data_IF_300189607637
#
_entry.id   IF_300189607637
#
_cell.length_a   1.000
_cell.length_b   1.000
_cell.length_c   1.000
_cell.angle_alpha   90.00
_cell.angle_beta   90.00
_cell.angle_gamma   90.00
#
_symmetry.space_group_name_H-M   'P 1'
#
loop_
_entity.id
_entity.type
_entity.pdbx_description
1 polymer ?
#
# COMPACT_ATOMS: atom_id res chain seq x y z
N UNK A 1 -3.59 7.37 -7.57
CA UNK A 1 -4.03 8.04 -6.84
C UNK A 1 -4.80 7.71 -6.04
N UNK A 2 -4.76 8.59 -4.59
CA UNK A 2 -5.95 7.91 -3.50
C UNK A 2 -7.08 9.06 -3.66
N UNK A 3 -7.93 7.94 -2.76
CA UNK A 3 -9.42 8.30 -3.35
C UNK A 3 -10.29 9.71 -2.90
N UNK A 4 -9.76 10.55 -2.10
CA UNK A 4 -9.84 12.16 -1.50
C UNK A 4 -9.06 12.76 -2.71
N UNK A 5 -8.34 12.66 -3.42
CA UNK A 5 -7.50 13.45 -4.96
C UNK A 5 -7.91 12.94 -5.99
N UNK A 6 -9.44 11.92 -6.26
CA UNK A 6 -9.95 11.49 -7.04
C UNK A 6 -11.13 11.84 -7.37
N UNK A 7 -11.92 12.18 -5.84
CA UNK A 7 -13.12 12.52 -5.71
C UNK A 7 -13.30 14.17 -5.85
N UNK A 8 -13.71 14.61 -7.18
CA UNK A 8 -14.01 15.89 -7.51
C UNK A 8 -15.61 15.95 -7.64
N UNK A 9 -16.44 14.99 -6.84
CA UNK A 9 -18.22 15.45 -7.18
C UNK A 9 -18.70 15.80 -5.92
N UNK A 10 -17.84 15.96 -5.00
CA UNK A 10 -18.48 16.90 -3.72
C UNK A 10 -17.92 18.10 -3.89
N UNK A 11 -18.32 19.43 -3.52
CA UNK A 11 -18.59 20.21 -3.56
C UNK A 11 -17.08 20.76 -1.89
N UNK A 12 -16.10 21.54 -2.59
CA UNK A 12 -14.99 22.03 -1.52
C UNK A 12 -14.87 21.69 -0.19
N UNK A 13 -15.12 20.62 0.05
CA UNK A 13 -14.88 20.64 2.17
C UNK A 13 -14.02 20.08 1.83
N UNK A 14 -12.66 21.09 2.09
CA UNK A 14 -11.86 20.66 2.03
C UNK A 14 -11.41 19.62 3.03
N UNK A 15 -10.37 19.15 2.80
CA UNK A 15 -8.85 18.30 2.90
C UNK A 15 -7.66 18.29 1.70
N UNK A 16 -8.35 18.69 0.28
CA UNK A 16 -7.42 17.90 -0.63
C UNK A 16 -6.41 17.23 -0.13
N UNK A 17 -5.10 17.06 -1.03
CA UNK A 17 -4.08 16.65 -0.82
C UNK A 17 -3.48 16.31 0.32
N UNK A 18 -3.37 15.73 1.18
CA UNK A 18 -2.84 15.80 2.50
C UNK A 18 -2.12 14.85 2.28
N UNK A 19 -0.80 14.91 3.74
CA UNK A 19 0.35 13.88 3.91
C UNK A 19 -0.03 12.52 3.78
N UNK A 20 -1.53 11.92 4.13
CA UNK A 20 -1.99 10.99 3.62
C UNK A 20 -1.77 10.47 2.69
N UNK A 21 -2.47 11.43 1.52
CA UNK A 21 -2.20 10.61 -0.02
C UNK A 21 -0.43 10.19 -0.53
N UNK A 22 0.27 10.83 0.60
CA UNK A 22 1.99 9.97 -0.26
C UNK A 22 2.24 9.09 0.38
N UNK A 23 1.30 8.57 1.77
CA UNK A 23 1.13 6.98 2.06
C UNK A 23 0.54 5.92 1.57
N UNK A 24 -0.54 6.26 0.87
CA UNK A 24 -1.30 5.79 0.36
C UNK A 24 -0.12 5.68 -1.72
N UNK A 25 0.39 6.32 -1.89
CA UNK A 25 0.96 6.81 -3.33
C UNK A 25 2.12 5.25 -3.14
N UNK A 26 2.83 6.03 -2.14
CA UNK A 26 4.21 4.93 -1.37
C UNK A 26 3.49 3.26 -1.23
N UNK A 27 2.83 3.12 -0.74
CA UNK A 27 1.63 2.05 -1.01
C UNK A 27 1.76 1.18 -2.37
N UNK A 28 1.15 1.83 -3.16
CA UNK A 28 0.88 1.84 -4.86
C UNK A 28 2.37 1.56 -5.52
N UNK A 29 3.19 2.66 -4.80
CA UNK A 29 5.03 2.29 -5.54
C UNK A 29 5.17 1.01 -5.17
N UNK A 30 5.17 0.47 -3.93
CA UNK A 30 5.66 -1.10 -3.21
C UNK A 30 4.91 -2.18 -3.90
N UNK A 31 3.54 -1.37 -4.42
CA UNK A 31 3.28 -2.85 -4.92
C UNK A 31 3.14 -2.91 -6.19
N UNK A 32 3.42 -1.94 -7.09
CA UNK A 32 4.20 -2.11 -7.88
C UNK A 32 6.05 -2.76 -8.12
N UNK A 33 6.38 -2.46 -6.65
CA UNK A 33 8.26 -2.92 -6.91
C UNK A 33 7.37 -4.85 -6.92
N UNK A 34 6.58 -5.53 -5.93
CA UNK A 34 6.26 -6.79 -5.42
C UNK A 34 5.56 -7.45 -6.79
N UNK A 35 5.11 -6.87 -7.30
CA UNK A 35 4.38 -7.23 -8.71
C UNK A 35 5.16 -7.57 -9.92
N UNK A 36 6.14 -6.54 -10.31
CA UNK A 36 6.53 -5.69 -11.29
C UNK A 36 5.81 -5.23 -12.63
N UNK A 37 4.70 -5.08 -11.74
CA UNK A 37 3.58 -4.32 -12.46
C UNK A 37 2.90 -3.54 -12.75
N UNK A 38 2.16 -1.97 -12.67
CA UNK A 38 1.63 -1.38 -12.56
C UNK A 38 0.19 -1.59 -11.41
N UNK A 39 0.31 -1.03 -10.83
CA UNK A 39 -1.20 -1.21 -9.77
C UNK A 39 -2.22 -1.04 -10.85
N UNK A 40 -3.02 -2.34 -10.54
CA UNK A 40 -4.38 -1.96 -11.15
C UNK A 40 -4.26 -2.52 -12.74
N UNK A 41 -3.52 -2.76 -13.40
CA UNK A 41 -2.37 -2.69 -15.01
C UNK A 41 -3.90 -3.71 -15.60
N UNK A 42 -4.24 -4.88 -15.13
CA UNK A 42 -5.40 -5.42 -16.25
C UNK A 42 -6.66 -4.92 -16.04
N UNK A 43 -7.16 -3.79 -15.63
CA UNK A 43 -8.33 -2.89 -15.65
C UNK A 43 -8.42 -1.83 -16.43
N UNK A 44 -9.55 -1.41 -16.88
CA UNK A 44 -9.62 -0.39 -17.78
C UNK A 44 -9.21 1.16 -16.61
N UNK A 45 -9.14 2.19 -16.85
CA UNK A 45 -9.24 3.17 -16.54
C UNK A 45 -10.68 3.49 -15.35
N UNK A 46 -11.46 3.64 -15.95
CA UNK A 46 -13.04 3.66 -14.82
C UNK A 46 -13.26 2.62 -13.82
N UNK A 47 -12.67 1.81 -14.49
CA UNK A 47 -12.78 0.41 -13.27
C UNK A 47 -12.15 0.74 -12.41
N UNK A 48 -10.67 0.84 -12.90
CA UNK A 48 -9.69 1.43 -11.93
C UNK A 48 -9.96 2.53 -10.55
N UNK A 49 -10.22 3.26 -10.90
CA UNK A 49 -11.27 4.48 -10.54
C UNK A 49 -12.30 4.31 -9.79
N UNK A 50 -13.09 3.58 -9.95
CA UNK A 50 -14.35 2.85 -9.21
C UNK A 50 -13.69 1.88 -8.27
N UNK A 51 -12.69 1.34 -8.46
CA UNK A 51 -12.19 0.28 -7.66
C UNK A 51 -11.23 0.79 -6.14
N UNK A 52 -10.45 1.96 -6.64
CA UNK A 52 -10.27 2.83 -5.47
C UNK A 52 -10.64 3.60 -5.05
N UNK A 53 -12.30 4.09 -5.83
CA UNK A 53 -13.12 4.64 -4.38
C UNK A 53 -13.97 3.71 -3.45
N UNK A 54 -14.05 2.25 -4.36
CA UNK A 54 -14.50 1.16 -3.36
C UNK A 54 -13.13 1.43 -1.83
N UNK A 55 -12.28 1.03 -2.24
CA UNK A 55 -11.29 0.68 -1.54
C UNK A 55 -10.86 -0.39 -1.84
N UNK A 56 -10.93 -1.17 -2.98
CA UNK A 56 -10.66 -2.69 -3.55
C UNK A 56 -8.95 -2.32 -3.66
N UNK A 57 -7.90 -2.89 -2.76
CA UNK A 57 -6.09 -3.08 -3.49
C UNK A 57 -6.36 -3.69 -5.06
N UNK A 58 -5.06 -3.22 -5.11
CA UNK A 58 -4.48 -3.75 -6.47
C UNK A 58 -4.27 -5.48 -5.90
N UNK A 59 -4.83 -6.10 -7.27
CA UNK A 59 -4.83 -7.64 -7.28
C UNK A 59 -2.74 -8.10 -7.38
N UNK A 60 -2.52 -8.57 -6.17
CA UNK A 60 -1.19 -9.43 -5.98
C UNK A 60 -1.19 -10.68 -6.62
N UNK A 61 0.22 -11.20 -7.23
CA UNK A 61 0.04 -12.26 -8.20
C UNK A 61 0.29 -13.48 -6.74
N UNK A 62 -0.09 -14.66 -7.12
CA UNK A 62 -0.01 -15.77 -6.27
C UNK A 62 1.51 -16.43 -5.94
N UNK A 63 2.21 -15.74 -6.76
CA UNK A 63 3.75 -16.34 -6.32
C UNK A 63 3.85 -15.28 -5.38
N UNK A 64 3.57 -14.53 -4.51
CA UNK A 64 4.14 -13.99 -3.77
C UNK A 64 5.10 -14.81 -2.32
N UNK A 65 6.43 -14.35 -2.00
CA UNK A 65 6.96 -15.00 -0.86
C UNK A 65 6.01 -14.93 0.48
N UNK A 66 5.66 -15.64 1.16
CA UNK A 66 5.26 -15.90 2.76
C UNK A 66 6.20 -14.75 3.88
N UNK A 67 7.51 -14.35 3.43
CA UNK A 67 7.90 -13.92 3.85
C UNK A 67 7.86 -12.35 3.51
N UNK A 68 7.02 -11.87 2.82
CA UNK A 68 6.44 -10.92 2.43
C UNK A 68 5.11 -10.28 2.98
N UNK A 69 4.50 -11.43 3.64
CA UNK A 69 3.26 -11.40 4.50
C UNK A 69 3.14 -9.75 5.39
N UNK A 70 3.82 -9.96 6.57
CA UNK A 70 3.48 -8.64 6.67
C UNK A 70 4.20 -7.09 6.45
N UNK A 71 4.82 -7.42 5.31
CA UNK A 71 4.96 -6.12 4.85
C UNK A 71 3.25 -5.63 3.80
N UNK A 72 3.00 -6.65 3.00
CA UNK A 72 1.69 -6.49 2.69
C UNK A 72 0.22 -6.11 3.24
N UNK A 73 0.32 -6.54 4.73
CA UNK A 73 0.14 -5.92 5.98
C UNK A 73 -0.20 -5.14 6.01
N UNK A 74 1.38 -4.33 6.02
CA UNK A 74 1.33 -2.61 5.95
C UNK A 74 0.63 -2.04 5.20
N UNK A 75 1.07 -2.20 3.74
CA UNK A 75 0.43 -1.76 2.71
C UNK A 75 -1.08 -1.92 2.52
N UNK A 76 -1.25 -2.76 3.07
CA UNK A 76 -3.04 -2.45 3.17
C UNK A 76 -3.52 -1.64 4.39
N UNK A 77 -3.04 -1.33 5.06
CA UNK A 77 -2.99 -0.31 6.03
C UNK A 77 -2.52 1.20 6.13
N UNK A 78 -2.06 1.27 4.56
CA UNK A 78 -1.72 2.49 4.07
C UNK A 78 -2.65 2.58 2.89
N UNK A 79 -3.32 1.92 2.48
CA UNK A 79 -4.20 2.08 1.47
C UNK A 79 -5.81 2.21 1.97
N UNK A 80 -5.88 2.65 3.52
CA UNK A 80 -7.30 2.68 4.23
C UNK A 80 -8.09 3.70 3.41
N UNK A 81 -9.42 3.46 2.64
CA UNK A 81 -10.00 4.65 2.12
C UNK A 81 -10.65 5.85 3.13
N UNK A 82 -10.51 5.95 4.57
CA UNK A 82 -9.99 6.68 5.63
C UNK A 82 -8.95 7.43 5.36
N UNK A 83 -8.28 8.24 5.30
CA UNK A 83 -7.21 9.04 5.70
C UNK A 83 -6.80 9.09 6.60
N UNK A 84 -7.34 8.96 7.77
CA UNK A 84 -6.81 9.37 9.76
C UNK A 84 -6.70 7.56 9.80
N UNK A 85 -6.75 6.83 9.39
CA UNK A 85 -6.84 5.65 9.59
C UNK A 85 -5.13 5.04 9.46
N UNK A 86 -4.91 5.84 7.95
CA UNK A 86 -3.34 5.53 7.50
C UNK A 86 -2.23 5.83 8.60
N UNK A 87 -1.20 5.15 8.86
CA UNK A 87 -0.33 5.25 9.63
C UNK A 87 0.24 6.56 9.14
N UNK A 88 1.28 7.25 9.43
CA UNK A 88 2.48 8.68 9.63
C UNK A 88 3.56 7.72 8.99
N UNK A 89 4.45 8.66 8.02
CA UNK A 89 5.50 8.10 7.53
C UNK A 89 6.55 7.52 8.45
N UNK A 90 6.40 8.27 9.58
CA UNK A 90 7.11 7.76 10.85
C UNK A 90 6.88 6.46 11.37
N UNK A 91 5.35 6.22 11.58
CA UNK A 91 4.88 4.55 11.98
C UNK A 91 5.45 3.55 10.97
N UNK A 92 5.47 4.25 9.44
CA UNK A 92 5.95 3.18 8.57
C UNK A 92 7.17 2.78 8.79
N UNK A 93 7.69 3.76 8.64
CA UNK A 93 9.16 3.66 8.67
C UNK A 93 9.76 2.84 9.81
N UNK A 94 9.05 2.99 11.13
CA UNK A 94 9.24 2.05 12.19
C UNK A 94 8.63 0.67 12.20
N UNK A 95 7.50 0.22 11.92
CA UNK A 95 6.87 -0.99 11.20
C UNK A 95 8.12 -1.54 10.11
N UNK A 96 8.51 -1.14 8.91
CA UNK A 96 9.30 -1.12 7.94
C UNK A 96 10.81 -1.80 8.66
N UNK A 97 11.29 -1.16 9.76
CA UNK A 97 12.74 -1.62 10.19
C UNK A 97 12.37 -2.98 10.80
N UNK A 98 11.25 -3.24 11.70
CA UNK A 98 11.15 -4.08 12.09
C UNK A 98 10.84 -5.17 11.56
N UNK A 99 10.14 -5.34 10.16
CA UNK A 99 10.04 -6.50 9.60
C UNK A 99 11.39 -6.44 8.70
N UNK A 100 12.18 -5.62 8.54
CA UNK A 100 13.68 -6.15 7.80
C UNK A 100 14.93 -6.81 9.02
N UNK A 101 14.15 -6.73 10.13
CA UNK A 101 15.07 -6.87 11.34
C UNK A 101 14.16 -8.21 11.76
N UNK A 102 12.98 -8.68 11.59
CA UNK A 102 12.86 -9.77 11.55
C UNK A 102 13.11 -10.83 10.71
N UNK A 103 13.31 -10.47 9.32
CA UNK A 103 13.74 -11.33 7.74
C UNK A 103 15.27 -11.41 8.46
N UNK A 104 16.34 -10.87 8.75
CA UNK A 104 18.08 -11.45 9.06
C UNK A 104 18.07 -12.04 10.53
N UNK A 105 17.01 -12.19 11.22
CA UNK A 105 17.22 -13.23 12.24
C UNK A 105 16.81 -14.66 11.42
N UNK A 106 15.88 -14.75 10.53
CA UNK A 106 15.59 -15.75 9.93
C UNK A 106 16.55 -16.70 9.13
N UNK A 107 17.13 -15.56 8.34
CA UNK A 107 18.27 -16.13 7.59
C UNK A 107 19.40 -16.95 8.04
N UNK A 108 19.84 -16.24 9.57
CA UNK A 108 20.92 -16.90 10.08
C UNK A 108 20.65 -18.56 10.89
N UNK A 109 19.11 -18.55 10.93
CA UNK A 109 18.72 -20.13 11.62
C UNK A 109 18.94 -21.17 10.01
N UNK A 110 18.47 -20.67 9.08
CA UNK A 110 19.07 -21.99 7.81
C UNK A 110 20.15 -22.14 7.03
N UNK A 111 20.97 -21.07 7.77
CA UNK A 111 22.49 -20.93 7.24
C UNK A 111 23.34 -22.45 8.09
N UNK A 112 22.14 -22.70 9.79
CA UNK A 112 23.77 -23.46 10.50
C UNK A 112 22.42 -25.05 10.16
N UNK A 113 21.76 -25.34 9.10
CA UNK A 113 21.86 -26.62 9.15
C UNK A 113 22.18 -27.99 7.57
#
# INVERSE_FOLDING_TARGET
MAPEVLDVSMEATGDGYTLKADIWSFSMLVFEIISLLPPYHQFPHLQTVEMILKGTPPPLTSNISPNLSGLIDLLHHCIDINPSKRPTASQVVSKLVKLLKSSVKTQCVLKNK
#
